data_IF_610924712076
#
_entry.id   IF_610924712076
#
_cell.length_a   1.000
_cell.length_b   1.000
_cell.length_c   1.000
_cell.angle_alpha   90.00
_cell.angle_beta   90.00
_cell.angle_gamma   90.00
#
_symmetry.space_group_name_H-M   'P 1'
#
loop_
_entity.id
_entity.type
_entity.pdbx_description
1 polymer ?
#
# COMPACT_ATOMS: atom_id res chain seq x y z
N UNK A 1 -25.88 -42.70 8.12
CA UNK A 1 -27.14 -43.95 9.05
C UNK A 1 -28.42 -43.11 9.03
N UNK A 2 -29.49 -43.66 9.06
CA UNK A 2 -30.96 -43.00 8.98
C UNK A 2 -31.22 -43.77 10.76
N UNK A 3 -31.71 -42.41 11.53
CA UNK A 3 -32.36 -42.02 12.60
C UNK A 3 -33.69 -43.34 12.93
N UNK A 4 -34.39 -43.17 12.09
CA UNK A 4 -35.42 -44.02 11.76
C UNK A 4 -35.33 -45.68 12.00
N UNK A 5 -34.00 -45.97 11.37
CA UNK A 5 -33.81 -47.53 11.26
C UNK A 5 -33.08 -47.68 12.64
N UNK A 6 -32.50 -46.95 13.87
CA UNK A 6 -31.52 -47.00 14.59
C UNK A 6 -32.65 -46.93 15.45
N UNK A 7 -33.74 -45.88 15.73
CA UNK A 7 -34.84 -45.73 16.56
C UNK A 7 -35.39 -47.57 16.84
N UNK A 8 -35.96 -47.89 15.30
CA UNK A 8 -36.54 -49.07 15.22
C UNK A 8 -35.82 -50.24 15.90
N UNK A 9 -34.41 -50.42 15.63
CA UNK A 9 -33.52 -51.33 16.05
C UNK A 9 -33.19 -51.11 18.10
N UNK A 10 -34.40 -50.34 18.32
CA UNK A 10 -34.52 -50.10 20.34
C UNK A 10 -33.71 -49.11 20.73
N UNK A 11 -32.75 -47.95 19.85
CA UNK A 11 -32.60 -47.31 20.05
C UNK A 11 -32.83 -46.18 20.85
N UNK A 12 -32.42 -46.02 22.32
CA UNK A 12 -33.10 -44.49 22.45
C UNK A 12 -32.94 -43.24 22.37
N UNK A 13 -33.85 -42.49 22.14
CA UNK A 13 -33.53 -40.83 21.89
C UNK A 13 -32.35 -40.45 22.49
N UNK A 14 -31.70 -40.55 23.45
CA UNK A 14 -30.41 -40.20 24.23
C UNK A 14 -29.50 -41.04 23.96
N UNK A 15 -29.36 -42.19 23.23
CA UNK A 15 -28.77 -42.64 22.85
C UNK A 15 -27.87 -42.26 21.57
N UNK A 16 -28.90 -41.78 20.47
CA UNK A 16 -28.88 -41.66 19.24
C UNK A 16 -28.11 -40.02 19.20
N UNK A 17 -28.31 -39.15 20.56
CA UNK A 17 -28.23 -37.86 20.69
C UNK A 17 -27.11 -37.60 20.72
N UNK A 18 -26.72 -38.65 21.80
CA UNK A 18 -25.23 -38.53 21.54
C UNK A 18 -24.16 -39.49 20.83
N UNK A 19 -24.59 -40.37 20.09
CA UNK A 19 -23.72 -41.00 18.58
C UNK A 19 -23.57 -39.61 17.88
N UNK A 20 -24.59 -39.26 17.29
CA UNK A 20 -25.18 -38.45 16.11
C UNK A 20 -24.53 -36.50 17.17
N UNK A 21 -24.09 -36.49 18.27
CA UNK A 21 -23.86 -35.28 18.62
C UNK A 21 -25.03 -33.88 18.45
N UNK A 22 -26.55 -34.64 18.40
CA UNK A 22 -27.60 -33.59 18.09
C UNK A 22 -28.21 -33.49 19.38
N UNK A 23 -28.85 -32.27 19.63
CA UNK A 23 -30.21 -32.30 20.62
C UNK A 23 -30.98 -32.87 20.48
N UNK A 24 -31.53 -33.80 21.76
CA UNK A 24 -32.52 -34.56 22.11
C UNK A 24 -33.67 -34.39 21.73
N UNK A 25 -34.04 -33.06 21.65
CA UNK A 25 -35.30 -32.40 20.94
C UNK A 25 -35.56 -32.33 19.10
N UNK A 26 -34.55 -32.54 18.28
CA UNK A 26 -34.43 -32.17 17.27
C UNK A 26 -34.26 -33.75 17.05
N UNK A 27 -33.48 -35.14 17.53
CA UNK A 27 -33.19 -36.47 17.72
C UNK A 27 -35.23 -36.87 17.49
N UNK A 28 -35.82 -36.34 18.68
CA UNK A 28 -37.26 -36.97 18.97
C UNK A 28 -37.95 -36.16 17.95
N UNK A 29 -37.98 -35.37 17.75
CA UNK A 29 -38.73 -34.50 16.36
C UNK A 29 -38.34 -35.72 15.00
N UNK A 30 -37.30 -35.85 14.73
CA UNK A 30 -36.65 -36.45 13.29
C UNK A 30 -37.35 -37.66 13.82
N UNK A 31 -37.08 -38.47 14.68
CA UNK A 31 -37.72 -39.85 14.91
C UNK A 31 -39.32 -39.92 14.88
N UNK A 32 -39.65 -38.94 14.99
CA UNK A 32 -41.54 -39.17 15.21
C UNK A 32 -41.66 -38.37 13.55
N UNK A 33 -41.31 -37.45 12.51
CA UNK A 33 -41.53 -37.20 11.40
C UNK A 33 -41.18 -38.61 10.78
N UNK A 34 -42.44 -38.98 9.46
CA UNK A 34 -42.51 -39.93 8.80
C UNK A 34 -41.39 -39.54 7.50
N UNK A 35 -41.35 -38.21 7.45
CA UNK A 35 -40.40 -37.76 6.66
C UNK A 35 -39.39 -36.69 7.02
N UNK A 36 -38.03 -36.91 6.66
CA UNK A 36 -37.22 -35.71 6.78
C UNK A 36 -37.84 -33.90 6.80
N UNK A 37 -37.59 -33.56 7.29
CA UNK A 37 -38.48 -32.25 7.66
C UNK A 37 -37.91 -31.71 6.54
N UNK A 38 -38.46 -31.39 5.62
CA UNK A 38 -38.10 -30.18 4.48
C UNK A 38 -38.00 -28.42 5.14
N UNK A 39 -37.01 -28.37 4.93
CA UNK A 39 -36.87 -26.71 5.20
C UNK A 39 -38.11 -25.79 3.97
N UNK A 40 -39.04 -25.38 4.72
CA UNK A 40 -39.54 -24.28 3.94
C UNK A 40 -38.55 -23.08 3.55
N UNK A 41 -38.48 -23.02 2.15
CA UNK A 41 -37.69 -22.15 1.61
C UNK A 41 -38.03 -21.14 2.52
N UNK A 42 -37.34 -20.01 2.91
CA UNK A 42 -37.82 -18.80 3.33
C UNK A 42 -38.62 -17.91 2.29
N UNK A 43 -39.14 -17.13 2.21
CA UNK A 43 -39.85 -16.05 1.08
C UNK A 43 -39.01 -15.18 1.04
N UNK A 44 -38.72 -15.36 -0.25
CA UNK A 44 -37.48 -14.77 -1.13
C UNK A 44 -37.89 -13.07 -0.86
N UNK A 45 -37.21 -12.27 -0.57
CA UNK A 45 -37.21 -10.93 -0.50
C UNK A 45 -37.98 -10.82 -2.01
N UNK A 46 -38.95 -9.75 -1.72
CA UNK A 46 -39.90 -9.52 -2.95
C UNK A 46 -38.50 -8.24 -4.20
N UNK A 47 -39.17 -9.33 -5.46
CA UNK A 47 -38.18 -8.90 -6.20
C UNK A 47 -38.31 -7.52 -6.76
N UNK A 48 -37.81 -6.69 -7.49
CA UNK A 48 -37.93 -5.24 -8.28
C UNK A 48 -38.91 -5.71 -9.04
N UNK A 49 -40.07 -5.27 -8.77
CA UNK A 49 -40.75 -4.95 -9.89
C UNK A 49 -40.17 -4.30 -11.45
N UNK A 50 -40.79 -4.79 -13.18
CA UNK A 50 -40.22 -4.36 -14.09
C UNK A 50 -39.95 -2.79 -14.20
N UNK A 51 -40.49 -2.12 -13.86
CA UNK A 51 -40.21 -0.77 -13.71
C UNK A 51 -38.90 -0.37 -12.71
N UNK A 52 -38.42 -0.80 -11.61
CA UNK A 52 -37.81 -0.45 -10.55
C UNK A 52 -36.43 -0.98 -11.47
N UNK A 53 -36.26 -2.58 -11.41
CA UNK A 53 -35.55 -3.17 -12.17
C UNK A 53 -34.77 -2.33 -13.57
N UNK A 54 -36.29 -1.95 -14.61
CA UNK A 54 -35.49 -1.47 -15.55
C UNK A 54 -34.67 0.42 -15.02
N UNK A 55 -35.30 0.62 -14.31
CA UNK A 55 -34.57 2.35 -13.55
C UNK A 55 -32.98 1.73 -12.89
N UNK A 56 -33.58 0.66 -12.36
CA UNK A 56 -31.54 0.05 -11.30
C UNK A 56 -30.75 0.43 -12.91
N UNK A 57 -31.12 -1.00 -13.67
CA UNK A 57 -30.39 -1.14 -14.75
C UNK A 57 -29.64 0.02 -15.84
N UNK A 58 -30.63 0.74 -15.85
CA UNK A 58 -30.31 2.39 -16.43
C UNK A 58 -29.28 3.07 -15.73
N UNK A 59 -29.81 2.70 -14.41
CA UNK A 59 -29.19 3.97 -14.20
C UNK A 59 -27.17 3.14 -13.54
N UNK A 60 -26.97 2.07 -13.50
CA UNK A 60 -25.96 1.29 -13.76
C UNK A 60 -25.32 1.15 -14.99
N UNK A 61 -25.97 1.05 -16.05
CA UNK A 61 -25.32 1.71 -17.17
C UNK A 61 -24.41 3.02 -17.21
N UNK A 62 -25.07 4.06 -16.96
CA UNK A 62 -24.92 5.07 -16.87
C UNK A 62 -23.56 5.56 -15.69
N UNK A 63 -23.95 4.73 -14.54
CA UNK A 63 -22.73 5.46 -13.42
C UNK A 63 -22.67 3.72 -12.94
N UNK A 64 -21.63 2.70 -13.18
CA UNK A 64 -21.24 1.45 -12.48
C UNK A 64 -21.14 1.86 -11.29
N UNK A 65 -20.64 2.71 -10.59
CA UNK A 65 -20.01 2.94 -9.10
C UNK A 65 -21.00 4.07 -8.21
N UNK A 66 -22.26 3.97 -8.60
CA UNK A 66 -23.54 4.70 -8.11
C UNK A 66 -23.56 3.99 -6.74
N UNK A 67 -23.18 4.76 -5.82
CA UNK A 67 -23.85 4.00 -4.39
C UNK A 67 -25.18 3.25 -4.29
N UNK A 68 -25.65 2.09 -3.41
CA UNK A 68 -27.06 1.37 -3.73
C UNK A 68 -27.80 2.02 -2.67
N UNK A 69 -27.76 3.19 -1.32
CA UNK A 69 -27.99 3.84 -0.96
C UNK A 69 -28.91 5.18 -1.85
N UNK A 70 -28.54 5.46 -2.76
CA UNK A 70 -28.91 6.39 -3.33
C UNK A 70 -29.69 5.64 -4.47
N UNK A 71 -29.44 4.52 -5.21
CA UNK A 71 -30.25 3.88 -6.14
C UNK A 71 -31.79 3.19 -5.00
N UNK A 72 -31.54 3.29 -3.74
CA UNK A 72 -32.39 2.64 -3.18
C UNK A 72 -33.78 3.82 -2.29
N UNK A 73 -32.90 5.03 -2.06
CA UNK A 73 -33.48 6.33 -2.24
C UNK A 73 -34.66 6.36 -3.38
N UNK A 74 -34.21 6.29 -4.28
CA UNK A 74 -34.99 6.98 -5.97
C UNK A 74 -35.72 5.34 -5.89
N UNK A 75 -35.38 4.06 -6.03
CA UNK A 75 -36.79 3.05 -5.77
C UNK A 75 -37.27 3.22 -4.85
N UNK A 76 -37.46 3.47 -3.65
CA UNK A 76 -38.59 3.79 -2.78
C UNK A 76 -39.44 4.94 -3.17
N UNK A 77 -39.09 5.89 -3.96
CA UNK A 77 -39.88 6.71 -4.68
C UNK A 77 -40.42 6.05 -5.71
N UNK A 78 -40.14 4.80 -6.09
CA UNK A 78 -41.32 4.18 -7.11
C UNK A 78 -41.83 3.03 -6.46
N UNK A 79 -42.01 2.94 -5.46
CA UNK A 79 -43.39 1.96 -4.07
C UNK A 79 -42.40 0.74 -4.24
N UNK A 80 -41.07 0.58 -3.62
CA UNK A 80 -39.84 -0.41 -3.60
C UNK A 80 -39.88 -0.62 -1.67
N UNK A 81 -40.82 -1.31 -1.13
CA UNK A 81 -41.43 -1.47 0.14
C UNK A 81 -40.52 -2.12 1.00
N UNK A 82 -39.64 -3.16 0.46
CA UNK A 82 -38.35 -3.99 0.95
C UNK A 82 -37.46 -3.34 1.50
N UNK A 83 -36.39 -3.99 2.33
CA UNK A 83 -35.69 -3.38 3.35
C UNK A 83 -34.35 -3.14 2.05
N UNK A 84 -33.44 -1.79 3.01
CA UNK A 84 -32.00 -1.94 2.16
C UNK A 84 -31.04 -2.92 1.92
N UNK A 85 -31.06 -4.04 3.20
CA UNK A 85 -30.49 -4.83 3.02
C UNK A 85 -30.92 -5.48 1.78
N UNK A 86 -31.64 -6.07 1.22
CA UNK A 86 -32.44 -6.81 0.56
C UNK A 86 -32.36 -6.47 -0.63
N UNK A 87 -32.25 -5.02 -1.09
CA UNK A 87 -32.14 -4.48 -1.88
C UNK A 87 -30.72 -3.94 -2.42
N UNK A 88 -29.49 -4.17 -1.68
CA UNK A 88 -28.38 -4.07 -2.10
C UNK A 88 -27.46 -5.20 -2.17
N UNK A 89 -28.27 -6.83 -1.95
CA UNK A 89 -28.13 -7.99 -2.13
C UNK A 89 -28.44 -7.85 -3.48
N UNK A 90 -29.76 -7.59 -3.93
CA UNK A 90 -30.38 -7.56 -5.49
C UNK A 90 -29.52 -6.55 -6.60
N UNK A 91 -29.05 -5.26 -6.13
CA UNK A 91 -28.24 -4.42 -7.32
C UNK A 91 -26.74 -5.11 -7.06
N UNK A 92 -26.12 -6.08 -6.14
CA UNK A 92 -24.88 -6.61 -6.31
C UNK A 92 -24.95 -7.54 -7.57
N UNK A 93 -26.30 -8.21 -7.21
CA UNK A 93 -26.51 -9.48 -8.54
C UNK A 93 -26.11 -8.64 -10.03
N UNK A 94 -27.01 -7.65 -9.83
CA UNK A 94 -27.31 -6.24 -11.24
C UNK A 94 -25.58 -5.76 -11.70
N UNK A 95 -25.19 -5.66 -10.62
CA UNK A 95 -23.85 -5.01 -11.04
C UNK A 95 -23.08 -6.03 -11.46
N UNK A 96 -22.53 -6.04 -13.06
CA UNK A 96 -21.99 -6.85 -13.65
C UNK A 96 -20.33 -6.36 -12.86
N UNK A 97 -19.29 -7.28 -11.74
CA UNK A 97 -18.59 -7.34 -11.46
C UNK A 97 -17.25 -7.47 -12.94
N UNK A 98 -17.24 -6.85 -13.11
CA UNK A 98 -15.61 -6.68 -13.87
C UNK A 98 -15.26 -7.12 -13.01
N UNK A 99 -14.48 -8.56 -13.37
CA UNK A 99 -13.19 -9.29 -12.66
C UNK A 99 -12.14 -8.13 -12.79
N UNK A 100 -11.90 -7.59 -11.87
CA UNK A 100 -10.72 -7.12 -11.42
C UNK A 100 -9.95 -7.64 -11.75
N UNK A 101 -8.80 -7.61 -12.41
CA UNK A 101 -7.56 -8.20 -13.15
C UNK A 101 -7.06 -8.38 -11.74
N UNK A 102 -6.58 -9.87 -11.25
CA UNK A 102 -5.82 -10.30 -10.60
C UNK A 102 -4.62 -9.56 -10.58
N UNK A 103 -4.32 -8.53 -8.95
CA UNK A 103 -3.45 -8.07 -8.84
C UNK A 103 -2.32 -8.95 -8.44
N UNK A 104 -1.25 -9.14 -9.66
CA UNK A 104 -0.03 -9.73 -9.45
C UNK A 104 0.87 -8.71 -8.32
N UNK A 105 0.25 -9.26 -7.05
CA UNK A 105 0.90 -8.48 -6.28
C UNK A 105 2.29 -9.18 -5.67
N UNK A 106 3.24 -8.13 -6.07
CA UNK A 106 4.76 -8.27 -5.96
C UNK A 106 5.01 -7.86 -4.70
N UNK A 107 5.25 -9.01 -3.67
CA UNK A 107 5.90 -8.89 -2.30
C UNK A 107 7.04 -9.12 -2.62
N UNK A 108 7.98 -8.03 -1.41
CA UNK A 108 9.47 -7.80 -1.98
C UNK A 108 10.17 -7.99 -0.04
N UNK A 109 11.11 -8.79 -0.79
CA UNK A 109 11.75 -9.09 0.32
C UNK A 109 11.85 -7.65 1.55
N UNK A 110 12.22 -8.07 3.53
CA UNK A 110 12.31 -6.66 3.72
C UNK A 110 13.92 -6.35 3.18
N UNK A 111 13.73 -4.92 3.45
CA UNK A 111 15.51 -3.96 3.01
C UNK A 111 15.35 -4.00 1.74
N UNK A 112 14.16 -4.83 0.41
CA UNK A 112 14.84 -4.60 -0.48
C UNK A 112 14.29 -3.62 -1.39
N UNK A 113 13.20 -3.01 -1.18
CA UNK A 113 12.20 -1.92 -2.00
C UNK A 113 11.46 -0.71 -1.00
N UNK A 114 11.54 0.44 -1.25
CA UNK A 114 10.67 1.54 -1.39
C UNK A 114 10.25 1.65 -2.33
N UNK A 115 8.95 2.18 -1.86
CA UNK A 115 8.38 3.15 -2.94
C UNK A 115 8.07 4.31 -2.97
N UNK A 116 8.11 5.59 -3.36
CA UNK A 116 8.45 7.22 -3.33
C UNK A 116 7.26 7.72 -4.24
N UNK A 117 6.58 8.81 -4.10
CA UNK A 117 5.50 9.38 -4.98
C UNK A 117 5.63 11.04 -4.03
N UNK A 118 4.90 11.75 -4.86
CA UNK A 118 4.38 12.96 -4.83
C UNK A 118 3.05 13.05 -4.60
N UNK A 119 2.35 13.30 -3.51
CA UNK A 119 0.69 13.86 -3.26
C UNK A 119 0.77 15.48 -3.03
N UNK A 120 -0.44 15.73 -3.78
CA UNK A 120 -0.64 17.19 -3.31
C UNK A 120 -1.86 17.16 -2.36
N UNK A 121 -1.58 18.21 -1.24
CA UNK A 121 -2.65 18.13 -0.02
C UNK A 121 -3.31 19.13 -0.12
N UNK A 122 -3.39 20.18 -1.15
CA UNK A 122 -4.15 20.82 -1.42
C UNK A 122 -3.61 22.63 -0.12
N UNK A 123 -4.52 23.42 0.05
CA UNK A 123 -4.25 24.90 0.72
C UNK A 123 -3.95 24.79 2.20
N UNK A 124 -2.71 24.76 2.65
CA UNK A 124 -2.85 25.17 4.05
C UNK A 124 -1.68 25.87 4.47
N UNK A 125 -1.93 26.46 5.79
CA UNK A 125 -1.10 27.72 6.58
C UNK A 125 0.41 27.23 6.84
N UNK A 126 0.90 28.08 6.08
CA UNK A 126 2.40 28.24 6.46
C UNK A 126 3.13 29.60 7.05
N UNK A 127 3.41 29.97 8.19
CA UNK A 127 3.85 30.94 8.71
C UNK A 127 2.02 31.76 8.60
N UNK A 128 2.47 33.32 7.59
CA UNK A 128 1.18 34.01 7.98
C UNK A 128 0.29 33.82 6.33
N UNK A 129 0.69 32.73 5.93
CA UNK A 129 -0.14 32.50 4.52
C UNK A 129 -0.42 31.51 4.16
N UNK A 130 -1.39 30.92 3.50
CA UNK A 130 -1.94 30.21 2.80
C UNK A 130 -1.35 29.92 1.42
N UNK A 131 -0.45 28.55 1.41
CA UNK A 131 0.48 27.63 0.42
C UNK A 131 -0.33 26.34 -0.21
N UNK A 132 0.20 26.28 -1.38
CA UNK A 132 -0.59 24.91 -1.47
C UNK A 132 1.04 23.98 -1.38
N UNK A 133 0.68 23.23 -0.33
CA UNK A 133 0.98 22.27 1.01
C UNK A 133 1.62 20.22 -0.30
N UNK A 134 2.40 19.79 -0.56
CA UNK A 134 2.96 18.78 -1.37
C UNK A 134 3.61 17.97 -0.18
N UNK A 135 2.98 16.49 -0.28
CA UNK A 135 3.92 15.67 0.38
C UNK A 135 4.99 14.91 -0.16
N UNK A 136 5.93 14.27 -0.07
CA UNK A 136 6.94 13.44 -0.34
C UNK A 136 6.48 12.01 0.17
N UNK A 137 6.00 11.25 0.19
CA UNK A 137 5.63 9.65 0.53
C UNK A 137 6.58 8.80 0.27
N UNK A 138 6.95 8.26 1.40
CA UNK A 138 7.98 6.70 1.33
C UNK A 138 6.73 5.81 1.76
N UNK A 139 6.91 4.64 1.54
CA UNK A 139 6.48 3.42 1.93
C UNK A 139 7.60 1.80 1.39
N UNK A 140 7.73 1.70 2.55
CA UNK A 140 8.66 0.14 2.84
C UNK A 140 7.84 -1.01 1.73
N UNK A 141 8.11 -1.96 0.84
CA UNK A 141 7.56 -2.26 0.50
C UNK A 141 6.93 -4.12 1.22
N UNK A 142 8.14 -4.45 2.21
CA UNK A 142 7.66 -5.28 2.90
C UNK A 142 6.71 -4.99 4.22
N UNK A 143 7.27 -4.14 5.09
CA UNK A 143 6.47 -3.47 6.25
C UNK A 143 5.47 -3.03 6.18
N UNK A 144 5.77 -2.18 4.97
CA UNK A 144 4.56 -0.92 4.70
C UNK A 144 4.29 0.12 5.29
N UNK A 145 5.35 0.24 6.26
CA UNK A 145 5.97 1.39 6.60
C UNK A 145 5.74 2.57 6.05
N UNK A 146 5.32 4.03 6.82
CA UNK A 146 5.05 5.00 5.52
C UNK A 146 5.87 6.14 6.62
N UNK A 147 6.67 6.86 5.74
CA UNK A 147 7.31 8.15 6.18
C UNK A 147 6.90 9.72 4.93
N UNK A 148 6.71 10.48 5.68
CA UNK A 148 6.11 11.90 4.94
C UNK A 148 6.87 12.98 4.99
N UNK A 149 7.33 13.67 4.39
CA UNK A 149 8.29 14.99 4.04
C UNK A 149 7.21 16.13 3.73
N UNK A 150 7.33 17.29 3.82
CA UNK A 150 6.24 18.43 3.17
C UNK A 150 7.14 19.43 2.89
N UNK A 151 6.97 19.85 1.56
CA UNK A 151 6.99 21.08 0.91
C UNK A 151 6.25 21.82 -0.02
N UNK A 152 6.37 22.98 -0.60
CA UNK A 152 6.01 23.81 -1.30
C UNK A 152 5.99 23.80 -2.85
N UNK A 153 7.16 22.89 -3.44
CA UNK A 153 7.32 22.65 -4.26
C UNK A 153 7.99 21.27 -4.89
N UNK A 154 7.81 20.81 -6.72
CA UNK A 154 8.06 19.63 -6.81
C UNK A 154 9.26 19.84 -7.24
N UNK A 155 10.26 20.69 -7.12
CA UNK A 155 11.81 20.81 -8.19
C UNK A 155 12.49 19.77 -7.44
N UNK A 156 13.32 19.35 -9.13
CA UNK A 156 14.64 18.50 -8.41
C UNK A 156 15.18 18.34 -7.19
N UNK A 157 15.68 19.84 -6.67
CA UNK A 157 16.57 20.27 -5.34
C UNK A 157 15.35 19.78 -4.29
N UNK A 158 14.83 20.51 -4.45
CA UNK A 158 13.41 19.99 -3.00
C UNK A 158 12.94 18.12 -3.47
N UNK A 159 13.19 17.68 -3.86
CA UNK A 159 13.11 16.11 -3.82
C UNK A 159 14.09 15.65 -3.72
N UNK A 160 15.30 15.69 -4.02
CA UNK A 160 16.68 15.47 -4.16
C UNK A 160 17.17 15.71 -2.46
N UNK A 161 16.74 16.66 -1.88
CA UNK A 161 16.52 17.02 -0.11
C UNK A 161 15.90 16.08 0.34
N UNK A 162 14.66 16.37 0.07
CA UNK A 162 13.73 14.83 0.75
C UNK A 162 14.04 13.41 1.06
N UNK A 163 14.70 13.43 -0.26
CA UNK A 163 14.85 12.17 -0.40
C UNK A 163 15.96 11.16 0.36
N UNK A 164 16.73 11.72 1.36
CA UNK A 164 17.55 11.03 2.41
C UNK A 164 16.88 11.58 3.87
N UNK A 165 16.18 12.64 3.72
CA UNK A 165 15.39 12.94 4.84
C UNK A 165 14.23 11.50 5.13
N UNK A 166 13.81 11.28 4.10
CA UNK A 166 12.11 10.54 4.39
C UNK A 166 12.52 9.02 4.50
N UNK A 167 14.21 8.40 3.96
CA UNK A 167 14.31 7.33 4.62
C UNK A 167 14.96 7.44 5.46
N UNK A 168 15.59 8.40 6.18
CA UNK A 168 16.01 8.62 7.50
C UNK A 168 15.05 7.94 8.66
N UNK A 169 13.78 9.03 8.19
CA UNK A 169 12.46 8.58 9.18
C UNK A 169 12.41 7.03 9.19
N UNK A 170 12.16 6.56 7.97
CA UNK A 170 11.71 5.04 8.20
C UNK A 170 13.05 4.06 8.39
N UNK A 171 14.15 4.87 9.07
CA UNK A 171 15.05 3.78 10.05
C UNK A 171 16.63 3.28 9.00
N UNK A 172 16.57 3.93 7.53
CA UNK A 172 17.52 3.29 6.69
C UNK A 172 17.39 3.63 5.20
N UNK A 173 18.04 2.84 4.32
CA UNK A 173 18.09 3.27 2.75
C UNK A 173 17.97 1.48 2.66
N UNK A 174 17.20 0.92 1.66
CA UNK A 174 16.49 0.00 1.22
C UNK A 174 17.96 -0.09 0.12
N UNK A 175 17.98 -1.53 -0.39
CA UNK A 175 18.48 -1.86 -2.09
C UNK A 175 18.05 -0.97 -3.14
N UNK A 176 16.75 -0.62 -2.99
CA UNK A 176 15.87 -0.27 -4.48
C UNK A 176 14.97 1.36 -3.82
N UNK A 177 15.17 2.20 -4.58
CA UNK A 177 13.92 2.98 -4.64
C UNK A 177 13.23 3.43 -5.53
N UNK A 178 12.47 2.86 -5.21
CA UNK A 178 11.29 2.83 -7.16
C UNK A 178 10.27 4.37 -7.04
N UNK A 179 10.36 5.19 -8.34
CA UNK A 179 9.91 6.17 -8.04
C UNK A 179 8.67 6.18 -9.49
N UNK A 180 7.93 6.77 -9.52
CA UNK A 180 7.39 7.62 -10.93
C UNK A 180 8.77 7.80 -11.78
N UNK A 181 8.00 8.28 -13.22
CA UNK A 181 8.82 8.98 -14.15
C UNK A 181 8.93 9.78 -14.02
N UNK A 182 8.81 10.76 -12.57
CA UNK A 182 8.79 12.21 -12.41
C UNK A 182 9.83 12.79 -12.62
N UNK A 183 9.91 13.90 -13.75
CA UNK A 183 10.40 14.57 -14.22
C UNK A 183 11.98 15.60 -13.58
N UNK A 184 11.63 15.51 -11.96
CA UNK A 184 12.22 16.11 -11.03
C UNK A 184 13.53 14.61 -11.34
N UNK A 185 13.22 13.35 -11.66
CA UNK A 185 14.34 12.15 -11.48
C UNK A 185 14.77 11.42 -12.75
N UNK A 186 13.74 10.99 -13.57
CA UNK A 186 14.07 10.55 -14.64
C UNK A 186 13.92 11.74 -15.75
N UNK A 187 14.94 11.98 -16.55
CA UNK A 187 15.17 12.73 -17.69
C UNK A 187 15.41 12.89 -19.35
N UNK A 188 14.39 11.68 -19.02
CA UNK A 188 14.36 10.86 -20.92
C UNK A 188 13.70 9.05 -20.52
N UNK A 189 14.03 8.64 -22.12
CA UNK A 189 13.73 7.15 -22.09
C UNK A 189 14.78 6.92 -23.43
N UNK A 190 15.60 5.48 -23.05
CA UNK A 190 16.27 5.09 -24.28
C UNK A 190 15.13 4.15 -25.02
N UNK A 191 15.47 4.04 -26.15
CA UNK A 191 15.01 3.38 -27.27
C UNK A 191 14.18 2.36 -26.44
N UNK A 192 15.07 1.03 -25.98
CA UNK A 192 14.16 0.30 -25.23
C UNK A 192 13.37 0.60 -23.68
N UNK A 193 13.05 1.83 -23.77
CA UNK A 193 11.67 2.01 -22.87
C UNK A 193 12.45 2.21 -21.02
N UNK A 194 13.75 1.96 -20.64
CA UNK A 194 14.51 2.05 -19.70
C UNK A 194 14.43 3.88 -19.51
N UNK A 195 14.36 4.05 -18.58
CA UNK A 195 14.82 5.26 -17.54
C UNK A 195 15.71 5.62 -17.85
N UNK A 196 16.20 6.99 -18.14
CA UNK A 196 17.51 8.01 -17.86
C UNK A 196 16.91 8.73 -16.97
N UNK A 197 17.65 8.27 -15.94
CA UNK A 197 17.54 9.64 -14.80
C UNK A 197 18.52 10.74 -14.75
N UNK A 198 18.24 11.62 -13.56
CA UNK A 198 19.03 12.41 -13.50
C UNK A 198 20.54 12.51 -12.81
N UNK A 199 21.40 12.73 -13.20
CA UNK A 199 22.94 13.35 -13.21
C UNK A 199 23.23 12.83 -11.25
N UNK A 200 22.25 13.97 -10.97
CA UNK A 200 22.49 14.45 -9.43
C UNK A 200 21.36 13.60 -8.51
N UNK A 201 20.40 12.62 -9.04
CA UNK A 201 19.65 11.70 -8.34
C UNK A 201 20.74 10.00 -8.75
N UNK A 202 21.19 9.86 -9.54
CA UNK A 202 22.46 9.39 -9.89
C UNK A 202 23.34 9.09 -8.94
N UNK A 203 23.98 9.73 -8.34
CA UNK A 203 25.04 10.74 -7.68
C UNK A 203 24.68 10.43 -5.92
N UNK A 204 23.39 10.94 -6.12
CA UNK A 204 23.06 10.65 -4.63
C UNK A 204 22.50 9.27 -4.71
N UNK A 205 22.18 8.81 -5.45
CA UNK A 205 21.59 7.13 -5.34
C UNK A 205 23.02 6.15 -4.69
N UNK A 206 23.96 6.28 -5.39
CA UNK A 206 25.17 5.67 -5.15
C UNK A 206 25.71 6.05 -3.83
N UNK A 207 26.04 7.49 -3.65
CA UNK A 207 25.94 7.91 -1.83
C UNK A 207 25.42 7.46 -0.74
N UNK A 208 24.20 7.10 -1.29
CA UNK A 208 23.03 6.38 0.02
C UNK A 208 23.38 4.87 -0.03
N UNK A 209 23.67 4.01 -1.23
CA UNK A 209 24.27 2.94 -1.40
C UNK A 209 22.97 2.24 -1.99
N UNK A 210 22.08 2.62 -2.58
CA UNK A 210 21.24 2.33 -3.22
C UNK A 210 20.67 2.07 -4.89
N UNK A 211 19.59 1.44 -5.48
CA UNK A 211 19.29 1.48 -6.91
C UNK A 211 18.24 2.11 -7.37
N UNK A 212 18.85 3.44 -7.97
CA UNK A 212 17.50 4.12 -8.68
C UNK A 212 16.69 3.16 -9.30
N UNK A 213 15.51 2.85 -9.37
CA UNK A 213 14.83 2.28 -9.96
C UNK A 213 13.18 3.10 -10.30
N UNK A 214 12.86 3.43 -11.96
CA UNK A 214 11.64 3.80 -12.41
C UNK A 214 10.29 2.72 -12.44
N UNK A 215 9.09 3.04 -12.19
CA UNK A 215 8.04 2.73 -13.33
C UNK A 215 8.31 2.32 -14.47
N UNK A 216 8.39 0.93 -15.43
CA UNK A 216 8.14 1.01 -16.92
C UNK A 216 6.80 1.69 -16.77
N UNK A 217 6.45 1.54 -18.14
CA UNK A 217 5.50 2.44 -18.96
C UNK A 217 4.99 0.64 -19.31
N UNK A 218 3.35 1.12 -18.77
CA UNK A 218 2.63 -0.37 -19.02
C UNK A 218 2.74 -1.90 -18.11
N UNK A 219 3.34 -1.48 -16.78
CA UNK A 219 3.71 -2.51 -15.81
C UNK A 219 2.89 -1.83 -14.64
N UNK A 220 2.03 -0.97 -14.25
CA UNK A 220 1.53 -0.38 -13.42
C UNK A 220 1.64 -1.07 -12.19
N UNK A 221 1.65 -2.21 -11.94
CA UNK A 221 1.16 -3.21 -10.96
C UNK A 221 2.48 -3.16 -9.50
N UNK A 222 3.28 -2.60 -10.07
CA UNK A 222 4.61 -2.24 -9.02
C UNK A 222 4.05 -1.24 -8.17
N UNK A 223 3.78 -0.16 -8.78
CA UNK A 223 3.48 0.79 -8.16
C UNK A 223 1.80 1.15 -6.86
N UNK A 224 1.13 -0.25 -7.17
CA UNK A 224 0.15 0.01 -6.18
C UNK A 224 0.42 -0.13 -4.90
N UNK A 225 1.25 0.04 -4.27
CA UNK A 225 1.91 0.06 -2.92
C UNK A 225 1.54 1.31 -2.34
N UNK A 226 2.11 2.11 -3.36
CA UNK A 226 2.42 3.77 -3.15
C UNK A 226 0.74 4.81 -3.26
N UNK A 227 0.45 4.58 -4.23
CA UNK A 227 -0.99 4.90 -4.79
C UNK A 227 -1.93 4.15 -3.81
N UNK A 228 -1.69 3.10 -3.17
CA UNK A 228 -2.94 2.77 -2.00
C UNK A 228 -2.69 3.94 -0.73
N UNK A 229 -1.37 4.30 0.08
CA UNK A 229 -0.87 5.00 0.73
C UNK A 229 -0.94 6.03 0.05
N UNK A 230 -1.30 6.99 -0.74
CA UNK A 230 -1.53 7.77 -1.37
C UNK A 230 -3.47 8.47 -0.99
N UNK A 231 -3.89 7.02 -1.64
CA UNK A 231 -5.51 7.62 -1.01
C UNK A 231 -5.46 7.51 0.29
N UNK A 232 -4.97 6.74 1.08
CA UNK A 232 -5.05 6.75 2.70
C UNK A 232 -4.31 8.16 3.27
N UNK A 233 -3.23 8.54 2.87
CA UNK A 233 -3.16 9.72 2.88
C UNK A 233 -4.14 11.21 2.74
N UNK A 234 -5.33 10.76 1.42
CA UNK A 234 -5.99 11.63 1.54
C UNK A 234 -7.21 11.48 2.16
N UNK A 235 -7.71 10.07 2.67
CA UNK A 235 -9.42 9.57 3.05
C UNK A 235 -9.12 9.52 4.83
N UNK A 236 -7.68 9.78 5.24
CA UNK A 236 -7.38 9.03 6.94
C UNK A 236 -6.32 10.62 7.19
N UNK A 237 -5.25 10.20 6.50
CA UNK A 237 -4.58 11.20 7.06
C UNK A 237 -4.59 12.81 7.22
N UNK A 238 -5.09 13.36 6.00
CA UNK A 238 -5.59 14.80 5.55
C UNK A 238 -6.65 15.09 6.96
N UNK A 239 -7.61 14.43 6.64
CA UNK A 239 -8.93 14.58 8.34
C UNK A 239 -8.19 14.33 9.47
N UNK A 240 -6.73 13.74 9.81
CA UNK A 240 -6.41 13.40 10.86
C UNK A 240 -5.73 14.84 11.16
N UNK A 241 -5.16 15.06 9.94
CA UNK A 241 -4.21 16.65 9.97
C UNK A 241 -4.62 17.82 10.87
N UNK A 242 -5.87 17.74 10.03
CA UNK A 242 -7.10 19.01 10.52
C UNK A 242 -7.96 19.05 11.44
N UNK A 243 -7.13 18.29 12.61
CA UNK A 243 -8.09 18.17 14.08
C UNK A 243 -6.74 18.31 14.56
N UNK A 244 -5.85 18.40 14.44
CA UNK A 244 -4.29 18.37 15.14
C UNK A 244 -4.25 19.91 15.71
N UNK A 245 -3.80 20.22 17.18
CA UNK A 245 -3.11 21.69 17.02
C UNK A 245 -1.98 22.07 16.73
N UNK A 246 -1.65 23.29 15.66
CA UNK A 246 -0.74 23.77 15.24
C UNK A 246 -0.22 25.05 15.89
N UNK A 247 0.78 25.32 16.13
CA UNK A 247 0.74 26.84 16.78
C UNK A 247 0.46 28.06 15.47
N UNK A 248 0.25 29.18 16.02
CA UNK A 248 0.17 30.21 14.95
C UNK A 248 1.26 30.45 14.22
N UNK A 249 0.89 30.34 13.05
CA UNK A 249 2.46 30.18 12.17
C UNK A 249 3.07 29.32 11.82
N UNK A 250 2.19 28.06 11.68
CA UNK A 250 2.82 26.57 11.41
C UNK A 250 4.14 26.58 10.36
N UNK A 251 5.43 26.04 11.12
CA UNK A 251 6.21 25.81 10.06
C UNK A 251 6.08 24.53 9.21
N UNK A 252 7.02 24.35 8.41
CA UNK A 252 7.24 23.09 7.84
C UNK A 252 7.78 22.08 8.65
N UNK A 253 8.04 22.18 9.75
CA UNK A 253 9.25 21.37 10.73
C UNK A 253 7.52 20.80 11.38
N UNK A 254 6.62 21.72 11.60
CA UNK A 254 5.77 21.53 12.85
C UNK A 254 4.71 19.94 12.17
N UNK A 255 4.21 20.57 10.85
CA UNK A 255 4.40 19.38 9.75
C UNK A 255 4.20 18.33 9.80
N UNK A 256 5.82 17.97 9.48
CA UNK A 256 6.67 16.97 9.76
C UNK A 256 6.84 16.63 10.75
N UNK A 257 6.74 17.02 12.30
CA UNK A 257 6.27 16.48 13.28
C UNK A 257 4.99 15.68 13.46
N UNK A 258 3.84 16.10 13.05
CA UNK A 258 2.30 15.57 12.99
C UNK A 258 3.08 14.23 11.59
N UNK A 259 3.15 14.85 10.79
CA UNK A 259 3.11 13.11 10.03
C UNK A 259 4.31 11.87 10.65
N UNK A 260 5.12 12.74 11.44
CA UNK A 260 5.88 11.34 12.16
C UNK A 260 4.39 10.87 13.22
N UNK A 261 4.31 11.43 13.69
CA UNK A 261 3.28 11.11 14.88
C UNK A 261 2.14 10.10 14.72
N UNK A 262 1.23 10.30 13.36
CA UNK A 262 1.01 9.93 12.44
C UNK A 262 1.36 8.31 12.03
N UNK A 263 2.85 8.34 11.24
CA UNK A 263 3.16 7.24 10.77
C UNK A 263 3.04 5.96 11.73
N UNK A 264 4.00 6.66 13.37
CA UNK A 264 4.00 5.66 14.31
C UNK A 264 2.84 5.09 15.30
N UNK A 265 2.34 6.43 15.81
CA UNK A 265 1.04 6.28 16.24
C UNK A 265 -0.28 5.33 15.55
N UNK A 266 -0.34 5.60 14.28
CA UNK A 266 -1.69 5.98 14.16
C UNK A 266 -1.50 4.57 12.58
N UNK A 267 -0.56 4.65 11.84
CA UNK A 267 0.10 3.97 10.97
C UNK A 267 0.71 2.36 11.57
N UNK A 268 1.75 2.78 12.41
CA UNK A 268 2.62 1.43 12.88
C UNK A 268 1.88 0.52 13.94
N UNK A 269 0.45 0.86 13.99
CA UNK A 269 -0.58 0.18 15.22
C UNK A 269 -1.72 -0.93 14.02
N UNK A 270 -1.56 -0.42 12.67
CA UNK A 270 -2.52 -1.18 11.71
C UNK A 270 -2.29 -2.53 11.43
N UNK A 271 -3.03 -3.71 11.31
CA UNK A 271 -3.14 -4.63 11.31
C UNK A 271 -3.24 -5.13 9.45
N UNK A 272 -1.75 -5.04 8.57
CA UNK A 272 -2.12 -5.12 7.39
C UNK A 272 -2.55 -6.30 7.07
N UNK A 273 -3.55 -6.15 5.80
CA UNK A 273 -4.51 -7.50 5.54
C UNK A 273 -3.44 -8.07 4.75
N UNK A 274 -2.12 -8.08 3.97
CA UNK A 274 -1.99 -9.34 3.36
C UNK A 274 -1.15 -10.31 3.81
N UNK A 275 -0.38 -8.91 4.86
CA UNK A 275 0.62 -9.98 5.82
C UNK A 275 -0.19 -10.58 6.67
N UNK A 276 -1.47 -9.97 7.12
CA UNK A 276 -1.57 -10.44 8.63
C UNK A 276 -0.78 -9.23 9.75
N UNK A 277 0.13 -8.74 9.79
CA UNK A 277 1.07 -8.47 10.97
C UNK A 277 0.81 -6.62 11.01
N UNK A 278 1.47 -6.50 12.09
CA UNK A 278 1.61 -5.58 12.81
C UNK A 278 2.25 -4.62 12.01
N UNK A 279 1.86 -3.35 11.26
CA UNK A 279 3.37 -2.69 10.77
C UNK A 279 4.35 -2.39 11.25
N UNK A 280 3.85 -1.43 12.53
CA UNK A 280 5.52 -1.21 13.40
C UNK A 280 6.28 -2.53 13.92
N UNK A 281 5.37 -3.85 14.38
CA UNK A 281 6.43 -5.23 14.47
C UNK A 281 7.23 -5.82 13.00
N UNK A 282 6.56 -5.48 11.90
CA UNK A 282 7.38 -5.88 10.58
C UNK A 282 8.54 -4.64 10.16
N UNK A 283 8.03 -3.68 10.76
CA UNK A 283 9.37 -2.61 10.69
C UNK A 283 10.20 -3.00 11.34
N UNK A 284 9.82 -3.17 12.96
CA UNK A 284 11.46 -3.33 13.88
C UNK A 284 12.08 -4.46 13.15
N UNK A 285 11.57 -5.23 12.55
CA UNK A 285 12.15 -6.49 11.48
C UNK A 285 13.00 -5.89 10.88
N UNK A 286 12.65 -4.69 10.01
CA UNK A 286 12.95 -4.51 8.29
C UNK A 286 14.04 -3.51 8.91
N UNK A 287 14.50 -2.34 10.05
CA UNK A 287 15.16 -1.45 9.95
C UNK A 287 16.48 -2.05 10.22
N UNK A 288 16.99 -3.44 10.65
CA UNK A 288 18.18 -3.56 10.76
C UNK A 288 19.16 -4.02 9.20
N UNK A 289 18.13 -4.35 8.71
CA UNK A 289 18.08 -4.85 7.03
C UNK A 289 18.50 -3.40 6.29
N UNK A 290 17.92 -1.96 6.76
CA UNK A 290 18.43 -1.15 5.85
C UNK A 290 19.74 -0.36 6.27
N UNK A 291 20.61 0.38 5.06
CA UNK A 291 21.49 1.15 5.20
C UNK A 291 21.40 1.79 6.20
N UNK A 292 22.08 2.39 7.12
CA UNK A 292 22.64 3.98 7.58
C UNK A 292 22.95 4.52 6.77
N UNK A 293 22.23 6.00 6.73
CA UNK A 293 22.40 7.53 6.17
C UNK A 293 23.78 8.27 6.68
N UNK A 294 25.03 8.08 5.87
CA UNK A 294 26.05 8.91 6.18
C UNK A 294 25.12 10.33 6.63
N UNK A 295 25.68 11.19 7.72
CA UNK A 295 25.33 11.79 8.44
C UNK A 295 25.41 13.44 7.66
N UNK A 296 26.23 13.64 6.61
CA UNK A 296 26.98 14.30 5.79
C UNK A 296 25.79 14.72 4.72
N UNK A 297 25.02 13.03 4.40
CA UNK A 297 23.67 13.50 3.43
C UNK A 297 22.38 14.07 4.09
N UNK A 298 22.44 14.28 5.32
CA UNK A 298 21.24 14.81 6.30
C UNK A 298 21.64 15.81 6.64
N UNK A 299 22.90 16.70 6.24
CA UNK A 299 23.11 18.16 6.70
C UNK A 299 23.58 19.01 5.17
N UNK A 300 23.03 18.39 3.84
CA UNK A 300 22.40 19.27 2.86
C UNK A 300 21.14 20.01 2.80
N UNK A 301 21.34 20.66 4.31
CA UNK A 301 20.57 21.85 4.23
C UNK A 301 20.67 23.20 3.91
N UNK A 302 20.53 24.04 2.87
CA UNK A 302 20.77 25.35 2.38
C UNK A 302 22.56 25.20 2.21
N UNK A 303 23.57 24.98 1.22
CA UNK A 303 24.62 24.94 0.26
C UNK A 303 24.45 24.78 -0.90
N UNK A 304 24.53 25.42 -1.91
CA UNK A 304 24.41 24.83 -3.56
C UNK A 304 25.92 24.47 -3.69
N UNK A 305 26.52 22.96 -3.55
CA UNK A 305 27.35 22.67 -3.87
C UNK A 305 26.84 21.86 -5.23
N UNK A 306 27.20 22.74 -6.17
CA UNK A 306 27.64 22.30 -7.42
C UNK A 306 29.27 21.78 -7.53
N UNK A 307 29.02 20.32 -7.42
CA UNK A 307 30.26 19.92 -7.61
C UNK A 307 30.72 20.13 -8.93
N UNK A 308 31.71 21.14 -8.89
CA UNK A 308 32.34 21.55 -9.79
C UNK A 308 33.14 20.06 -9.73
N UNK A 309 32.91 18.92 -10.90
CA UNK A 309 33.89 17.61 -11.31
C UNK A 309 35.48 18.07 -10.81
N UNK A 310 35.95 17.99 -9.74
CA UNK A 310 37.04 18.13 -9.54
C UNK A 310 37.60 16.90 -10.35
N UNK A 311 38.31 17.39 -11.58
CA UNK A 311 39.01 16.04 -12.36
C UNK A 311 40.59 15.37 -11.42
N UNK A 312 39.92 14.63 -10.53
CA UNK A 312 40.54 13.82 -10.09
C UNK A 312 41.73 13.55 -11.37
N UNK A 313 43.03 14.09 -11.45
CA UNK A 313 44.43 14.13 -11.41
C UNK A 313 44.62 12.44 -10.84
N UNK A 314 44.09 11.76 -11.95
CA UNK A 314 44.94 9.90 -11.09
C UNK A 314 46.47 10.17 -11.35
N UNK A 315 47.32 11.21 -11.90
CA UNK A 315 48.52 11.02 -11.78
C UNK A 315 48.99 11.51 -10.15
N UNK A 316 48.39 12.17 -9.70
CA UNK A 316 48.38 12.14 -8.20
C UNK A 316 48.16 10.99 -7.01
N UNK A 317 47.47 10.53 -7.45
CA UNK A 317 47.04 8.70 -7.11
C UNK A 317 48.50 7.94 -7.10
N UNK A 318 48.97 7.93 -8.41
CA UNK A 318 49.91 7.47 -8.25
C UNK A 318 51.49 7.99 -7.57
N UNK A 319 51.46 8.96 -7.25
CA UNK A 319 52.43 8.96 -5.97
C UNK A 319 52.68 8.44 -4.80
N UNK A 320 51.33 8.13 -4.39
CA UNK A 320 51.39 7.49 -3.04
C UNK A 320 50.85 5.94 -3.56
N UNK A 321 52.56 5.49 -4.10
CA UNK A 321 52.49 3.98 -4.30
C UNK A 321 51.97 3.71 -3.24
N UNK A 322 51.32 2.47 -3.26
CA UNK A 322 51.49 1.19 -1.62
C UNK A 322 52.16 0.26 -3.28
N UNK A 323 53.29 -0.35 -2.19
CA UNK A 323 53.73 -1.40 -3.05
C UNK A 323 52.94 -2.91 -3.51
N UNK A 324 52.77 -2.40 -4.77
CA UNK A 324 52.11 -3.90 -5.28
C UNK A 324 53.32 -4.78 -5.85
N UNK A 325 53.52 -5.62 -5.06
CA UNK A 325 54.52 -6.86 -5.22
C UNK A 325 53.73 -7.57 -6.79
N UNK A 326 54.52 -7.41 -8.34
CA UNK A 326 53.59 -7.93 -9.16
C UNK A 326 54.35 -9.21 -9.05
N UNK A 327 53.42 -10.13 -8.65
CA UNK A 327 53.96 -11.81 -8.82
C UNK A 327 53.47 -12.13 -10.18
N UNK A 328 54.45 -12.63 -11.00
CA UNK A 328 54.36 -13.63 -12.40
C UNK A 328 53.54 -14.51 -12.14
N UNK A 329 52.62 -14.98 -13.01
CA UNK A 329 51.86 -15.89 -12.88
C UNK A 329 51.89 -17.77 -12.97
N UNK A 330 53.39 -18.07 -12.85
CA UNK A 330 54.00 -18.75 -12.42
C UNK A 330 53.97 -18.90 -10.92
N UNK A 331 53.84 -18.10 -10.07
CA UNK A 331 53.73 -18.11 -8.79
C UNK A 331 52.51 -18.86 -8.26
N UNK A 332 51.42 -19.05 -9.47
CA UNK A 332 50.03 -20.32 -9.43
C UNK A 332 50.49 -21.40 -9.61
N UNK A 333 50.64 -22.07 -8.99
CA UNK A 333 51.28 -23.27 -9.19
C UNK A 333 50.49 -24.34 -10.17
N UNK A 334 50.72 -24.71 -11.46
CA UNK A 334 49.58 -24.94 -12.52
C UNK A 334 49.56 -26.89 -11.99
N UNK A 335 47.61 -26.82 -11.43
CA UNK A 335 47.45 -27.70 -11.56
C UNK A 335 46.95 -28.59 -12.84
N UNK A 336 47.72 -29.20 -13.30
CA UNK A 336 47.50 -29.52 -14.89
C UNK A 336 47.01 -31.43 -14.66
N UNK A 337 46.43 -31.90 -15.90
CA UNK A 337 45.16 -31.44 -16.58
C UNK A 337 43.76 -32.50 -16.01
#
# INVERSE_FOLDING_TARGET
MDLHALHRQGWSIAALAREFNLNRRTVARYVDAPEAPTYAGRDCPADLAPDQLAHVVRRLEVCKTIRATTLYREVTELGYEASYVSFARRVRLLRTIEPKEPEVRFETDPGVQVQMDWTELGRWQLADTMVELKAWVAVLGFSRAVALRFATDKTRATTLELIPQVLNDLGGVPQEVLTDRDPALVIGETSDKRAIFASEWVDLALSLGTMPKACRAYRAKTKGKVERVIREIKEDFLPWLTGQALPPGPSLADYQALARRWSLDVVGTRRHRTTGRIVAETWLEEQPLLTPIPMRLLQHSRGTHVHTADVIDLSAIKAQGALVEHRSLDAYGLVAP
#
